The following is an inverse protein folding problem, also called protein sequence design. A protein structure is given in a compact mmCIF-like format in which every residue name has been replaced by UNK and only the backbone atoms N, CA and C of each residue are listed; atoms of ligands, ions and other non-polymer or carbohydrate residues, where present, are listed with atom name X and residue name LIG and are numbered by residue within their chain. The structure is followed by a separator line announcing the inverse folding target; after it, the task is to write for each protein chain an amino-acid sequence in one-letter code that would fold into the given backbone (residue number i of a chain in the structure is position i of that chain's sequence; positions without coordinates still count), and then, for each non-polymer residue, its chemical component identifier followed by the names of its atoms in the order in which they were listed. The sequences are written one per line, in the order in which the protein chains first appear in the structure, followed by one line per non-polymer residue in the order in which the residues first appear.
data_IF_429286503144
#
_entry.id   IF_429286503144
#
_cell.length_a   1.000
_cell.length_b   1.000
_cell.length_c   1.000
_cell.angle_alpha   90.00
_cell.angle_beta   90.00
_cell.angle_gamma   90.00
#
_symmetry.space_group_name_H-M   'P 1'
#
loop_
_entity.id
_entity.type
_entity.pdbx_description
1 polymer ?
#
# COMPACT_ATOMS: atom_id res chain seq x y z
N UNK A 1 -24.19 -80.46 67.51
CA UNK A 1 -23.42 -79.32 68.18
C UNK A 1 -22.01 -79.37 67.32
N UNK A 2 -21.61 -80.24 66.77
CA UNK A 2 -19.67 -80.42 66.64
C UNK A 2 -19.94 -80.01 64.85
N UNK A 3 -21.26 -80.85 63.76
CA UNK A 3 -21.40 -80.47 62.44
C UNK A 3 -21.89 -79.16 62.02
N UNK A 4 -22.83 -78.70 62.92
CA UNK A 4 -23.20 -77.55 62.54
C UNK A 4 -22.11 -76.71 62.55
N UNK A 5 -21.53 -76.14 63.97
CA UNK A 5 -20.15 -75.66 63.85
C UNK A 5 -19.37 -75.92 63.05
N UNK A 6 -18.92 -76.75 62.01
CA UNK A 6 -17.90 -77.18 61.13
C UNK A 6 -18.57 -76.83 59.94
N UNK A 7 -20.08 -76.75 59.90
CA UNK A 7 -20.56 -76.18 58.40
C UNK A 7 -20.25 -74.48 58.28
N UNK A 8 -20.82 -74.10 59.64
CA UNK A 8 -20.82 -72.41 60.04
C UNK A 8 -19.43 -71.90 59.48
N UNK A 9 -18.11 -72.73 60.25
CA UNK A 9 -16.78 -72.28 59.95
C UNK A 9 -16.30 -72.16 57.92
N UNK A 10 -16.55 -73.63 57.86
CA UNK A 10 -16.60 -73.29 55.97
C UNK A 10 -17.41 -72.56 54.82
N UNK A 11 -18.62 -72.04 55.79
CA UNK A 11 -19.04 -71.05 55.05
C UNK A 11 -18.42 -69.45 55.26
N UNK A 12 -18.18 -69.34 56.47
CA UNK A 12 -17.20 -68.20 57.11
C UNK A 12 -16.10 -67.97 56.22
N UNK A 13 -15.44 -69.14 55.65
CA UNK A 13 -14.05 -68.94 55.45
C UNK A 13 -14.27 -68.85 53.78
N UNK A 14 -15.48 -69.31 53.60
CA UNK A 14 -16.16 -69.21 51.89
C UNK A 14 -16.38 -67.89 51.65
N UNK A 15 -17.27 -67.23 52.13
CA UNK A 15 -17.53 -66.11 52.03
C UNK A 15 -16.25 -64.88 52.25
N UNK A 16 -15.07 -65.42 53.08
CA UNK A 16 -14.03 -64.40 53.64
C UNK A 16 -13.22 -64.82 52.32
N UNK A 17 -13.01 -65.67 51.69
CA UNK A 17 -12.84 -65.71 50.32
C UNK A 17 -13.30 -65.14 49.73
N UNK A 18 -14.32 -65.52 48.72
CA UNK A 18 -15.12 -64.32 47.79
C UNK A 18 -15.31 -63.18 48.18
N UNK A 19 -15.40 -62.62 49.06
CA UNK A 19 -15.06 -61.31 49.44
C UNK A 19 -13.61 -60.33 49.27
N UNK A 20 -12.29 -61.37 49.82
CA UNK A 20 -11.14 -61.17 49.19
C UNK A 20 -11.20 -60.93 47.94
N UNK A 21 -11.19 -62.21 46.72
CA UNK A 21 -11.53 -62.54 45.90
C UNK A 21 -12.20 -60.98 44.74
N UNK A 22 -13.41 -60.49 45.38
CA UNK A 22 -14.29 -59.24 44.98
C UNK A 22 -13.44 -57.96 44.89
N UNK A 23 -13.00 -57.87 46.21
CA UNK A 23 -11.87 -56.84 46.57
C UNK A 23 -10.87 -56.82 45.40
N UNK A 24 -10.26 -57.93 45.27
CA UNK A 24 -9.17 -57.99 44.06
C UNK A 24 -9.50 -57.16 42.79
N UNK A 25 -10.54 -58.04 42.51
CA UNK A 25 -11.05 -57.28 41.05
C UNK A 25 -11.80 -56.24 41.08
N UNK A 26 -12.10 -55.72 42.23
CA UNK A 26 -12.26 -54.43 41.90
C UNK A 26 -11.50 -53.34 41.99
N UNK A 27 -9.96 -53.49 42.73
CA UNK A 27 -8.97 -52.99 42.98
C UNK A 27 -8.46 -52.99 41.35
N UNK A 28 -8.04 -54.12 40.58
CA UNK A 28 -7.56 -54.46 39.41
C UNK A 28 -8.52 -53.39 38.87
N UNK A 29 -9.76 -53.11 38.68
CA UNK A 29 -10.40 -52.57 37.64
C UNK A 29 -10.43 -51.06 38.27
N UNK A 30 -9.71 -50.65 39.35
CA UNK A 30 -9.36 -49.24 39.76
C UNK A 30 -8.10 -49.09 39.06
N UNK A 31 -7.14 -49.92 39.11
CA UNK A 31 -5.53 -49.61 38.81
C UNK A 31 -5.42 -48.84 37.62
N UNK A 32 -6.56 -50.23 36.95
CA UNK A 32 -6.57 -49.99 34.99
C UNK A 32 -7.26 -48.56 34.91
N UNK A 33 -8.37 -48.24 35.40
CA UNK A 33 -8.68 -46.46 35.51
C UNK A 33 -7.76 -45.68 35.79
N UNK A 34 -7.09 -46.20 36.49
CA UNK A 34 -5.84 -44.75 36.80
C UNK A 34 -5.16 -44.94 35.95
N UNK A 35 -4.39 -46.19 35.28
CA UNK A 35 -3.64 -45.78 34.10
C UNK A 35 -4.63 -45.17 32.96
N UNK A 36 -5.15 -45.25 32.45
CA UNK A 36 -6.18 -44.86 31.56
C UNK A 36 -6.08 -43.13 31.71
N UNK A 37 -6.85 -42.80 33.05
CA UNK A 37 -6.66 -41.60 33.27
C UNK A 37 -5.22 -40.63 33.36
N UNK A 38 -4.29 -41.47 33.31
CA UNK A 38 -2.92 -41.23 33.53
C UNK A 38 -2.55 -41.03 32.04
N UNK A 39 -2.93 -41.72 31.15
CA UNK A 39 -2.29 -41.34 29.95
C UNK A 39 -3.42 -39.98 29.17
N UNK A 40 -4.09 -40.47 29.56
CA UNK A 40 -5.31 -39.21 29.11
C UNK A 40 -5.09 -37.77 29.56
N UNK A 41 -4.59 -37.80 30.64
CA UNK A 41 -3.73 -36.43 31.29
C UNK A 41 -2.39 -36.09 30.49
N UNK A 42 -1.22 -36.98 30.53
CA UNK A 42 -0.33 -36.85 29.71
C UNK A 42 -0.66 -36.73 28.34
N UNK A 43 -1.79 -37.01 27.25
CA UNK A 43 -1.97 -36.46 26.20
C UNK A 43 -2.67 -35.34 25.95
N UNK A 44 -3.45 -34.85 27.46
CA UNK A 44 -3.95 -33.52 27.36
C UNK A 44 -2.98 -32.38 27.57
N UNK A 45 -2.08 -32.77 28.77
CA UNK A 45 -0.89 -31.76 29.05
C UNK A 45 -0.34 -31.82 26.92
N UNK A 46 0.29 -33.03 26.26
CA UNK A 46 1.03 -32.47 25.00
C UNK A 46 0.38 -31.66 24.39
N UNK A 47 -1.09 -32.14 24.15
CA UNK A 47 -2.06 -31.05 23.55
C UNK A 47 -2.17 -29.22 23.88
N UNK A 48 -1.89 -29.47 25.25
CA UNK A 48 -1.74 -28.16 26.14
C UNK A 48 -0.81 -27.07 25.58
N UNK A 49 0.60 -28.26 25.26
CA UNK A 49 1.73 -27.33 25.29
C UNK A 49 1.97 -26.99 23.48
N UNK A 50 1.45 -27.63 22.65
CA UNK A 50 1.33 -27.36 21.26
C UNK A 50 -0.05 -26.45 21.21
N UNK A 51 -0.88 -26.70 21.82
CA UNK A 51 -1.62 -25.02 21.54
C UNK A 51 -1.09 -24.21 22.11
N UNK A 52 -0.34 -23.94 23.40
CA UNK A 52 0.40 -22.59 24.10
C UNK A 52 1.51 -22.03 22.89
N UNK A 53 1.84 -23.02 22.61
CA UNK A 53 3.31 -22.38 21.78
C UNK A 53 2.15 -22.17 20.26
N UNK A 54 1.71 -22.81 19.49
CA UNK A 54 0.84 -22.23 18.12
C UNK A 54 0.20 -20.60 18.36
N UNK A 55 -0.33 -20.32 20.06
CA UNK A 55 -0.71 -19.05 20.72
C UNK A 55 0.10 -18.12 20.34
N UNK A 56 1.93 -18.68 20.73
CA UNK A 56 2.72 -17.75 20.93
C UNK A 56 3.34 -17.56 19.80
N UNK A 57 2.91 -17.91 18.47
CA UNK A 57 4.01 -18.01 17.18
C UNK A 57 2.64 -17.03 16.65
N UNK A 58 1.59 -17.10 16.62
CA UNK A 58 0.29 -16.25 15.75
C UNK A 58 0.41 -14.87 17.17
N UNK A 59 0.57 -14.93 17.95
CA UNK A 59 0.88 -13.42 18.73
C UNK A 59 2.06 -12.57 18.01
N UNK A 60 3.04 -13.75 18.19
CA UNK A 60 4.20 -12.99 17.57
C UNK A 60 3.72 -12.32 15.93
N UNK A 61 3.61 -13.16 15.49
CA UNK A 61 3.27 -12.68 13.89
C UNK A 61 2.33 -11.33 14.11
N UNK A 62 1.24 -11.56 14.64
CA UNK A 62 0.02 -10.26 14.59
C UNK A 62 0.81 -9.30 15.43
N UNK A 63 2.13 -9.07 16.13
CA UNK A 63 3.01 -8.03 16.67
C UNK A 63 3.67 -7.20 15.37
N UNK A 64 4.05 -8.51 14.49
CA UNK A 64 4.81 -8.04 13.52
C UNK A 64 3.88 -7.41 12.35
N UNK A 65 2.87 -7.55 12.20
CA UNK A 65 1.88 -7.23 11.39
C UNK A 65 1.59 -5.73 11.55
N UNK A 66 1.52 -5.54 13.28
CA UNK A 66 1.15 -4.22 13.85
C UNK A 66 2.10 -3.48 13.41
N UNK A 67 3.29 -3.62 13.59
CA UNK A 67 4.63 -2.82 13.62
C UNK A 67 4.76 -2.54 11.83
N UNK A 68 4.55 -3.60 10.98
CA UNK A 68 4.68 -2.84 9.78
C UNK A 68 3.43 -2.23 9.28
N UNK A 69 1.99 -2.01 9.61
CA UNK A 69 0.69 -1.43 9.24
C UNK A 69 1.23 -0.09 10.08
N UNK A 70 1.89 -0.14 10.83
CA UNK A 70 2.20 1.48 11.57
C UNK A 70 3.20 2.57 10.72
N UNK A 71 4.40 1.50 9.79
CA UNK A 71 5.35 2.25 9.02
C UNK A 71 4.86 2.61 7.65
N UNK A 72 3.61 1.58 6.92
CA UNK A 72 3.25 1.74 6.21
C UNK A 72 2.23 3.36 6.67
N UNK A 73 1.02 3.46 7.57
CA UNK A 73 0.46 4.24 7.55
C UNK A 73 1.27 5.85 7.51
N UNK A 74 2.04 5.82 8.31
CA UNK A 74 3.59 6.81 8.06
C UNK A 74 4.08 7.15 6.79
N UNK A 75 4.26 6.26 6.08
CA UNK A 75 4.77 6.45 4.47
C UNK A 75 3.42 6.92 3.91
N UNK A 76 2.42 6.32 4.14
CA UNK A 76 1.44 6.80 3.31
C UNK A 76 1.10 8.25 3.71
N UNK A 77 1.43 8.87 4.89
CA UNK A 77 1.01 10.38 5.51
C UNK A 77 2.70 11.20 4.75
N UNK A 78 3.52 10.83 5.13
CA UNK A 78 4.60 11.59 4.35
C UNK A 78 4.32 11.55 2.98
N UNK A 79 3.92 10.91 2.03
CA UNK A 79 3.79 11.06 0.23
C UNK A 79 2.57 11.63 0.35
N UNK A 80 1.32 12.06 1.19
CA UNK A 80 0.22 12.70 0.92
C UNK A 80 0.80 14.53 1.44
N UNK A 81 1.77 14.40 2.25
CA UNK A 81 1.66 15.84 2.54
C UNK A 81 3.18 16.39 1.46
N UNK A 82 4.22 15.79 1.33
CA UNK A 82 4.65 15.63 -0.11
C UNK A 82 4.49 15.78 -1.34
N UNK A 83 3.17 15.63 -1.53
CA UNK A 83 2.09 15.61 -2.84
C UNK A 83 1.06 17.16 -2.94
N UNK A 84 0.95 16.80 -1.56
CA UNK A 84 0.24 18.50 -1.44
C UNK A 84 1.02 19.46 -1.95
N UNK A 85 2.17 19.62 -0.68
CA UNK A 85 3.83 20.32 -1.11
C UNK A 85 4.12 20.44 -2.44
N UNK A 86 3.88 19.93 -3.41
CA UNK A 86 4.30 19.64 -5.13
C UNK A 86 2.66 20.22 -5.77
N UNK A 87 1.58 20.03 -5.19
CA UNK A 87 0.66 20.30 -6.18
C UNK A 87 0.77 22.41 -5.98
N UNK A 88 0.48 22.81 -4.73
CA UNK A 88 0.49 24.12 -4.11
C UNK A 88 1.79 24.34 -5.13
N UNK A 89 2.59 24.44 -4.90
CA UNK A 89 3.71 24.64 -5.99
C UNK A 89 3.65 25.08 -7.32
N UNK A 90 3.24 23.82 -7.79
CA UNK A 90 2.90 23.61 -9.23
C UNK A 90 1.77 24.89 -10.03
N UNK A 91 0.79 24.29 -8.79
CA UNK A 91 -0.26 25.63 -8.93
C UNK A 91 0.19 26.92 -8.71
N UNK A 92 1.32 27.26 -7.89
CA UNK A 92 1.69 28.64 -7.82
C UNK A 92 2.47 29.12 -8.81
N UNK A 93 3.27 27.73 -9.72
CA UNK A 93 3.90 28.51 -10.44
C UNK A 93 3.06 28.76 -11.96
N UNK A 94 1.99 27.54 -12.33
CA UNK A 94 1.06 28.42 -12.98
C UNK A 94 0.38 29.07 -13.31
N UNK A 95 0.14 29.98 -11.97
CA UNK A 95 -0.82 30.89 -11.68
C UNK A 95 0.42 32.21 -11.99
N UNK A 96 1.42 32.02 -11.98
CA UNK A 96 2.32 33.10 -12.05
C UNK A 96 3.04 33.16 -13.61
N UNK A 97 3.06 32.08 -14.20
CA UNK A 97 3.31 31.93 -15.39
C UNK A 97 2.27 32.29 -16.41
N UNK A 98 0.50 32.31 -16.14
CA UNK A 98 -0.37 32.64 -17.02
C UNK A 98 -0.26 34.27 -16.62
N UNK A 99 -0.01 34.28 -15.43
CA UNK A 99 -0.32 36.15 -15.44
C UNK A 99 1.18 36.95 -16.23
N UNK A 100 2.54 36.05 -16.33
CA UNK A 100 3.64 36.60 -17.18
C UNK A 100 3.14 36.64 -18.57
N UNK A 101 2.28 35.32 -19.34
CA UNK A 101 1.78 34.96 -20.41
C UNK A 101 1.25 35.76 -20.88
N UNK A 102 -0.08 36.37 -19.77
CA UNK A 102 -0.88 37.08 -19.86
C UNK A 102 -0.28 38.92 -20.45
N UNK A 103 0.46 39.00 -19.76
CA UNK A 103 1.37 40.53 -19.58
C UNK A 103 1.72 40.42 -21.02
N UNK A 104 2.61 39.48 -21.37
CA UNK A 104 3.90 39.29 -22.67
C UNK A 104 2.15 39.20 -24.18
N UNK A 105 1.15 38.82 -23.63
CA UNK A 105 0.27 38.82 -24.48
C UNK A 105 -0.14 40.24 -25.22
N UNK A 106 -0.45 41.19 -23.99
CA UNK A 106 -0.97 42.31 -24.36
C UNK A 106 -0.21 43.20 -24.71
N UNK A 107 1.44 43.11 -24.01
CA UNK A 107 2.57 43.90 -25.08
C UNK A 107 2.64 43.34 -26.20
N UNK A 108 2.46 42.33 -26.65
CA UNK A 108 2.42 42.11 -27.89
C UNK A 108 1.47 42.43 -28.86
N UNK A 109 0.39 42.58 -28.31
CA UNK A 109 -1.02 43.16 -29.04
C UNK A 109 -0.74 44.95 -29.39
N UNK A 110 0.03 45.91 -28.08
CA UNK A 110 0.08 46.83 -28.27
C UNK A 110 1.11 47.18 -29.31
N UNK A 111 2.25 46.25 -29.50
CA UNK A 111 3.47 46.75 -30.59
C UNK A 111 2.74 46.34 -31.83
N UNK A 112 1.70 45.37 -32.05
CA UNK A 112 1.39 45.01 -33.19
C UNK A 112 0.62 45.93 -33.83
N UNK A 113 -0.40 46.48 -32.89
CA UNK A 113 -1.61 47.61 -33.42
C UNK A 113 -0.39 49.14 -33.70
N UNK A 114 0.10 49.42 -32.89
CA UNK A 114 1.42 50.51 -32.96
C UNK A 114 2.09 50.49 -34.00
N UNK A 115 2.69 49.99 -34.21
CA UNK A 115 3.84 49.29 -35.50
C UNK A 115 3.20 48.90 -36.83
N UNK A 116 2.04 48.57 -36.75
CA UNK A 116 1.01 47.73 -37.43
C UNK A 116 1.96 46.35 -37.95
N UNK A 117 2.86 45.67 -37.00
CA UNK A 117 4.06 44.77 -37.35
C UNK A 117 3.35 43.37 -36.41
N UNK A 118 3.21 42.24 -37.17
CA UNK A 118 3.32 40.95 -36.61
C UNK A 118 4.43 40.25 -36.77
N UNK A 119 4.60 39.75 -35.53
CA UNK A 119 5.94 38.47 -36.09
C UNK A 119 5.19 37.47 -35.59
N UNK A 120 5.39 35.81 -36.62
CA UNK A 120 5.27 35.02 -36.38
C UNK A 120 6.57 33.79 -36.25
N UNK A 121 6.24 32.71 -35.59
CA UNK A 121 6.88 31.75 -35.71
C UNK A 121 7.01 31.06 -37.15
N UNK A 122 7.51 30.65 -38.13
CA UNK A 122 7.25 29.64 -38.89
C UNK A 122 7.24 28.21 -38.62
N UNK A 123 6.78 27.17 -38.54
CA UNK A 123 7.17 26.06 -38.31
C UNK A 123 7.05 25.06 -40.16
N UNK A 124 8.55 24.86 -40.46
CA UNK A 124 8.52 23.96 -41.36
C UNK A 124 8.44 22.19 -40.70
N UNK A 125 7.80 21.36 -41.70
CA UNK A 125 7.48 19.91 -41.38
C UNK A 125 8.80 19.39 -41.51
N UNK A 126 9.80 19.72 -41.61
CA UNK A 126 10.81 19.19 -42.04
C UNK A 126 11.97 19.87 -41.16
N UNK A 127 11.84 20.38 -40.16
CA UNK A 127 12.61 21.31 -39.24
C UNK A 127 12.38 20.75 -37.99
N UNK A 128 13.35 19.89 -37.14
CA UNK A 128 13.42 19.28 -35.87
C UNK A 128 13.51 20.38 -34.82
N UNK A 129 13.39 21.65 -35.51
CA UNK A 129 13.19 22.80 -34.14
C UNK A 129 12.68 23.83 -34.49
N UNK A 130 11.78 24.35 -33.85
CA UNK A 130 10.37 25.12 -33.40
C UNK A 130 11.33 26.95 -33.64
N UNK A 131 11.60 27.51 -34.49
CA UNK A 131 11.80 28.80 -34.45
C UNK A 131 13.32 29.12 -34.80
N UNK A 132 13.39 28.83 -35.99
CA UNK A 132 14.52 28.50 -37.23
C UNK A 132 14.08 30.08 -38.28
N UNK A 133 12.83 29.71 -38.74
CA UNK A 133 12.78 31.50 -39.46
C UNK A 133 11.02 32.60 -39.05
N UNK A 134 11.56 33.37 -38.76
CA UNK A 134 10.58 34.54 -38.41
C UNK A 134 9.91 35.28 -39.41
N UNK A 135 8.12 34.99 -39.59
CA UNK A 135 8.05 36.13 -40.48
C UNK A 135 7.40 37.46 -39.73
N UNK A 136 7.77 38.56 -40.36
CA UNK A 136 7.23 40.13 -40.35
C UNK A 136 6.81 40.30 -41.41
N UNK A 137 4.87 40.29 -40.23
CA UNK A 137 3.79 41.05 -41.37
C UNK A 137 3.91 42.15 -41.19
N UNK A 138 4.01 43.42 -42.10
CA UNK A 138 3.78 44.20 -42.35
C UNK A 138 2.64 44.90 -42.02
N UNK A 139 1.46 45.77 -41.89
CA UNK A 139 0.59 46.35 -42.14
C UNK A 139 0.33 47.93 -41.92
N UNK A 140 -1.02 48.93 -42.56
CA UNK A 140 -1.15 50.13 -42.46
C UNK A 140 0.29 50.79 -43.46
N UNK A 141 0.53 50.34 -44.50
CA UNK A 141 1.66 50.66 -45.93
C UNK A 141 0.78 51.02 -46.63
N UNK A 142 0.01 50.54 -47.20
CA UNK A 142 -1.14 51.13 -48.52
C UNK A 142 -2.11 51.70 -47.89
N UNK A 143 -2.17 53.60 -47.71
CA UNK A 143 -3.32 54.45 -47.40
C UNK A 143 -4.62 54.32 -47.89
N UNK A 144 -4.50 53.19 -48.96
CA UNK A 144 -5.49 52.87 -49.51
C UNK A 144 -6.52 51.67 -49.33
N UNK A 145 -5.89 50.95 -48.57
CA UNK A 145 -5.67 49.60 -48.20
C UNK A 145 -4.94 49.20 -46.65
N UNK A 146 -5.39 49.59 -45.69
CA UNK A 146 -4.91 49.65 -44.60
C UNK A 146 -4.46 48.00 -43.85
N UNK A 147 -5.36 47.37 -44.29
CA UNK A 147 -5.24 45.78 -44.75
C UNK A 147 -3.98 45.50 -45.14
N UNK A 148 -3.97 45.08 -46.68
CA UNK A 148 -2.81 45.22 -47.01
C UNK A 148 -1.86 44.12 -46.43
N UNK A 149 -1.47 43.28 -46.58
CA UNK A 149 -0.37 42.96 -45.78
C UNK A 149 0.98 42.78 -46.74
N UNK A 150 2.34 42.91 -46.35
CA UNK A 150 3.38 42.92 -46.79
C UNK A 150 4.62 42.10 -45.98
N UNK A 151 4.72 40.34 -46.21
CA UNK A 151 5.45 39.84 -45.86
C UNK A 151 7.17 39.78 -46.05
N UNK A 152 7.78 39.54 -45.02
CA UNK A 152 9.23 39.39 -44.98
C UNK A 152 9.36 38.28 -44.23
N UNK A 153 9.70 36.97 -44.59
CA UNK A 153 10.51 35.87 -44.18
C UNK A 153 12.02 35.71 -43.65
N UNK A 154 13.00 35.63 -42.43
CA UNK A 154 13.84 36.03 -42.29
C UNK A 154 14.07 35.01 -41.49
N UNK A 155 15.62 34.26 -41.53
CA UNK A 155 15.91 32.73 -40.95
C UNK A 155 17.67 33.37 -40.50
N UNK A 156 17.80 32.49 -39.58
CA UNK A 156 19.38 32.89 -38.89
C UNK A 156 19.64 31.66 -39.70
N UNK A 157 21.40 31.47 -40.56
CA UNK A 157 22.39 31.05 -40.86
C UNK A 157 22.67 30.30 -39.92
N UNK A 158 23.57 28.79 -39.96
CA UNK A 158 24.74 28.56 -39.22
C UNK A 158 25.91 29.35 -38.94
N UNK A 159 26.06 30.18 -39.43
CA UNK A 159 27.01 31.42 -39.22
C UNK A 159 26.24 32.57 -38.58
N UNK A 160 25.77 32.20 -37.92
CA UNK A 160 24.63 33.69 -37.28
C UNK A 160 24.20 34.57 -38.33
N UNK A 161 24.29 34.75 -39.33
CA UNK A 161 23.58 35.67 -40.46
C UNK A 161 22.30 35.46 -41.10
N UNK A 162 22.08 36.69 -41.09
CA UNK A 162 20.02 36.42 -41.27
C UNK A 162 20.00 36.01 -43.24
N UNK A 163 19.55 35.57 -43.30
CA UNK A 163 18.41 35.05 -44.50
C UNK A 163 17.34 35.67 -44.94
#
# INVERSE_FOLDING_TARGET
TTTELSQSHRHFVKSAIDTCLKKCKDDEKMFETIQEFRKELENKNKTLKEKRRAISEVMSEVQEKEMEKEDIIQKIQKLKEEQTKRKELIESQNKANKGRLKNLQKARIVFQDHLGLEIRTVMDKTQLVKGEKLQFVFRNINPSDQDSAYVITMGIKENGSYQ
#
